data_IF_757411165775
#
_entry.id   IF_757411165775
#
_cell.length_a   1.000
_cell.length_b   1.000
_cell.length_c   1.000
_cell.angle_alpha   90.00
_cell.angle_beta   90.00
_cell.angle_gamma   90.00
#
_symmetry.space_group_name_H-M   'P 1'
#
loop_
_entity.id
_entity.type
_entity.pdbx_description
1 polymer ?
#
# COMPACT_ATOMS: atom_id res chain seq x y z
N UNK A 1 -14.12 -17.10 -16.61
CA UNK A 1 -14.94 -16.37 -15.80
C UNK A 1 -13.69 -15.31 -15.66
N UNK A 2 -13.96 -14.06 -15.98
CA UNK A 2 -13.55 -12.56 -15.88
C UNK A 2 -12.88 -12.06 -14.62
N UNK A 3 -11.93 -12.42 -13.92
CA UNK A 3 -11.16 -11.86 -12.68
C UNK A 3 -11.96 -10.68 -12.56
N UNK A 4 -13.41 -10.19 -11.24
CA UNK A 4 -13.56 -9.10 -11.20
C UNK A 4 -12.23 -8.02 -10.80
N UNK A 5 -12.74 -6.83 -11.32
CA UNK A 5 -11.72 -5.59 -11.39
C UNK A 5 -12.48 -5.01 -10.37
N UNK A 6 -11.19 -5.19 -9.32
CA UNK A 6 -11.04 -4.42 -8.13
C UNK A 6 -11.18 -3.18 -8.12
N UNK A 7 -12.43 -2.60 -7.54
CA UNK A 7 -12.09 -0.88 -6.99
C UNK A 7 -11.16 -0.32 -7.27
N UNK A 8 -10.61 0.65 -7.16
CA UNK A 8 -9.55 1.29 -6.24
C UNK A 8 -9.82 2.03 -5.29
N UNK A 9 -9.16 2.54 -4.34
CA UNK A 9 -9.65 2.98 -3.21
C UNK A 9 -9.80 4.11 -3.47
N UNK A 10 -9.47 5.00 -4.25
CA UNK A 10 -10.05 6.41 -4.47
C UNK A 10 -11.43 6.33 -5.70
N UNK A 11 -11.81 5.20 -6.18
CA UNK A 11 -12.68 4.98 -6.80
C UNK A 11 -14.32 4.77 -5.67
N UNK A 12 -13.83 3.88 -4.87
CA UNK A 12 -14.76 3.41 -3.43
C UNK A 12 -14.87 3.84 -2.11
N UNK A 13 -13.74 5.56 -2.47
CA UNK A 13 -14.54 6.22 -1.65
C UNK A 13 -14.06 7.72 -2.38
N UNK A 14 -15.02 8.94 -1.27
CA UNK A 14 -14.83 9.99 -2.09
C UNK A 14 -13.64 11.07 -1.13
N UNK A 15 -13.64 11.86 -2.22
CA UNK A 15 -12.20 12.69 -0.97
C UNK A 15 -12.14 13.19 0.08
N UNK A 16 -13.80 13.75 0.34
CA UNK A 16 -14.00 14.21 1.36
C UNK A 16 -13.80 13.01 2.25
N UNK A 17 -14.32 11.35 2.50
CA UNK A 17 -14.03 10.39 3.46
C UNK A 17 -12.69 10.26 3.50
N UNK A 18 -12.30 10.56 2.36
CA UNK A 18 -10.30 9.97 2.34
C UNK A 18 -9.55 11.03 3.13
N UNK A 19 -10.20 11.91 3.28
CA UNK A 19 -9.13 12.94 3.86
C UNK A 19 -9.78 13.31 5.50
N UNK A 20 -11.27 12.68 5.90
CA UNK A 20 -11.51 13.51 7.04
C UNK A 20 -11.00 11.95 8.11
N UNK A 21 -10.83 10.52 7.22
CA UNK A 21 -10.53 9.20 8.09
C UNK A 21 -9.32 9.31 8.20
N UNK A 22 -7.98 9.60 6.96
CA UNK A 22 -7.01 9.88 7.56
C UNK A 22 -6.36 10.90 8.49
N UNK A 23 -7.17 12.10 8.46
CA UNK A 23 -6.92 13.25 9.83
C UNK A 23 -7.58 12.50 10.70
N UNK A 24 -8.08 12.28 10.85
CA UNK A 24 -8.41 11.30 12.94
C UNK A 24 -7.29 9.88 12.73
N UNK A 25 -7.38 9.26 12.04
CA UNK A 25 -5.91 8.98 12.30
C UNK A 25 -4.66 9.38 12.68
N UNK A 26 -4.56 10.56 11.52
CA UNK A 26 -3.06 11.16 12.19
C UNK A 26 -2.98 11.48 13.51
N UNK A 27 -4.17 12.05 13.74
CA UNK A 27 -4.06 12.48 14.92
C UNK A 27 -4.28 11.71 15.84
N UNK A 28 -4.73 10.62 16.04
CA UNK A 28 -5.06 9.16 16.65
C UNK A 28 -3.25 8.75 16.96
N UNK A 29 -2.70 8.56 15.59
CA UNK A 29 -1.41 8.18 15.79
C UNK A 29 -0.23 8.83 15.10
N UNK A 30 0.10 9.72 15.91
CA UNK A 30 0.73 10.99 15.22
C UNK A 30 1.89 10.69 14.68
N UNK A 31 2.58 9.75 15.30
CA UNK A 31 3.93 9.14 14.99
C UNK A 31 3.65 7.63 13.94
N UNK A 32 2.57 7.68 13.04
CA UNK A 32 2.25 6.76 12.16
C UNK A 32 2.04 7.66 10.47
N UNK A 33 1.81 7.05 9.68
CA UNK A 33 1.65 7.28 8.17
C UNK A 33 0.40 6.39 8.23
N UNK A 34 -0.76 6.86 7.35
CA UNK A 34 -1.82 5.88 6.74
C UNK A 34 -1.12 5.75 5.61
N UNK A 35 -1.33 4.41 4.85
CA UNK A 35 -0.82 4.27 4.01
C UNK A 35 -1.53 3.35 2.92
N UNK A 36 -2.15 3.32 1.76
CA UNK A 36 -3.22 2.75 0.48
C UNK A 36 -2.08 2.15 -0.20
N UNK A 37 -2.14 0.26 -0.22
CA UNK A 37 -0.99 -0.65 -0.55
C UNK A 37 -2.20 -0.78 -1.79
N UNK A 38 -2.11 -0.78 -2.98
CA UNK A 38 -2.79 -1.62 -4.21
C UNK A 38 -2.00 -2.23 -5.07
N UNK A 39 -2.30 -3.47 -5.54
CA UNK A 39 -1.69 -4.22 -6.43
C UNK A 39 -1.91 -3.69 -7.88
N UNK A 40 -1.03 -3.61 -8.59
CA UNK A 40 -0.90 -3.12 -10.32
C UNK A 40 -1.57 -4.14 -11.02
N UNK A 41 -2.48 -3.73 -11.73
CA UNK A 41 -3.66 -4.70 -12.27
C UNK A 41 -3.23 -5.68 -12.94
N UNK A 42 -2.02 -5.30 -13.85
CA UNK A 42 -1.28 -6.23 -15.22
C UNK A 42 -0.14 -7.24 -14.67
N UNK A 43 -0.20 -7.26 -12.88
CA UNK A 43 0.99 -8.50 -12.52
C UNK A 43 0.36 -9.62 -12.14
N UNK A 44 1.08 -10.62 -11.64
CA UNK A 44 0.87 -12.25 -11.41
C UNK A 44 1.15 -12.34 -9.88
N UNK A 45 1.46 -10.91 -9.17
CA UNK A 45 1.19 -10.85 -7.91
C UNK A 45 -0.11 -11.69 -7.28
N UNK A 46 -0.10 -12.10 -5.93
CA UNK A 46 -0.85 -12.62 -5.19
C UNK A 46 -2.21 -11.48 -4.91
N UNK A 47 -3.11 -11.52 -4.70
CA UNK A 47 -3.96 -10.83 -3.78
C UNK A 47 -3.22 -10.18 -2.46
N UNK A 48 -3.76 -8.77 -1.99
CA UNK A 48 -3.70 -8.16 -0.98
C UNK A 48 -4.40 -8.49 0.43
N UNK A 49 -4.70 -9.14 1.52
CA UNK A 49 -5.71 -9.62 2.52
C UNK A 49 -5.97 -8.22 2.81
N UNK A 50 -4.97 -7.09 3.41
CA UNK A 50 -5.41 -5.74 3.71
C UNK A 50 -4.38 -4.87 2.59
N UNK A 51 -4.95 -3.75 2.57
CA UNK A 51 -4.86 -2.63 1.33
C UNK A 51 -4.38 -1.49 2.58
N UNK A 52 -4.94 -0.76 3.59
CA UNK A 52 -4.57 0.43 4.49
C UNK A 52 -3.65 -0.53 5.31
N UNK A 53 -2.67 0.25 5.82
CA UNK A 53 -1.24 0.80 6.35
C UNK A 53 -1.07 1.57 7.29
N UNK A 54 -0.47 1.05 8.68
CA UNK A 54 -0.51 2.48 9.89
C UNK A 54 1.38 2.59 10.05
N UNK A 55 1.97 2.79 9.00
CA UNK A 55 3.46 2.72 9.09
C UNK A 55 4.24 3.73 10.09
N UNK A 56 5.27 3.29 10.97
CA UNK A 56 6.13 4.25 11.44
C UNK A 56 6.79 5.07 10.71
N UNK A 57 6.81 6.22 11.33
CA UNK A 57 7.26 7.71 10.48
C UNK A 57 9.10 7.24 10.46
N UNK A 58 9.21 6.44 11.28
CA UNK A 58 11.18 5.91 11.38
C UNK A 58 11.27 4.60 10.35
N UNK A 59 10.23 4.19 9.45
CA UNK A 59 10.59 3.16 8.75
C UNK A 59 10.68 3.76 7.45
N UNK A 60 11.80 3.44 6.86
CA UNK A 60 12.08 3.19 5.63
C UNK A 60 11.53 2.58 4.53
N UNK A 61 11.68 3.23 3.37
CA UNK A 61 10.83 2.51 1.96
C UNK A 61 11.40 1.05 2.24
N UNK A 62 12.47 0.81 2.00
CA UNK A 62 13.19 -0.36 2.07
C UNK A 62 12.60 -1.77 3.06
N UNK A 63 12.56 -0.76 4.35
CA UNK A 63 12.23 -2.13 5.30
C UNK A 63 10.55 -2.39 5.02
N UNK A 64 9.45 -0.93 4.33
CA UNK A 64 8.01 -1.22 4.46
C UNK A 64 7.84 -2.37 3.36
N UNK A 65 8.82 -2.13 2.19
CA UNK A 65 9.05 -3.31 1.14
C UNK A 65 9.06 -4.72 1.19
N UNK A 66 10.19 -5.08 2.34
CA UNK A 66 10.39 -6.27 2.40
C UNK A 66 9.15 -6.76 3.61
N UNK A 67 8.59 -5.75 4.20
CA UNK A 67 7.12 -6.58 4.85
C UNK A 67 6.17 -7.13 4.10
N UNK A 68 6.00 -6.20 2.59
CA UNK A 68 4.94 -6.29 1.73
C UNK A 68 5.36 -7.78 1.39
N UNK A 69 6.67 -8.06 0.73
CA UNK A 69 7.10 -9.11 0.32
C UNK A 69 7.25 -10.37 1.21
N UNK A 70 6.93 -10.49 2.39
CA UNK A 70 6.37 -11.40 3.62
C UNK A 70 5.06 -11.38 3.36
N UNK A 71 4.19 -10.67 3.74
CA UNK A 71 2.71 -10.57 3.83
C UNK A 71 2.25 -10.99 2.22
N UNK A 72 2.85 -11.00 1.17
CA UNK A 72 2.80 -11.84 -0.35
C UNK A 72 3.58 -12.97 -0.34
N UNK A 73 3.28 -13.87 0.74
CA UNK A 73 4.55 -15.39 0.13
C UNK A 73 5.18 -15.26 -0.54
N UNK A 74 5.93 -14.44 -1.32
CA UNK A 74 6.85 -14.23 -2.36
C UNK A 74 8.13 -14.78 -1.87
N UNK A 75 8.28 -15.90 -3.34
CA UNK A 75 9.21 -16.71 -3.19
C UNK A 75 10.79 -15.97 -3.25
N UNK A 76 11.87 -16.25 -2.66
CA UNK A 76 13.28 -15.67 -2.64
C UNK A 76 13.37 -15.75 -3.96
N UNK A 77 13.87 -14.52 -4.25
CA UNK A 77 14.14 -14.43 -5.91
C UNK A 77 12.64 -13.48 -6.84
N UNK A 78 11.72 -13.80 -6.61
CA UNK A 78 11.35 -12.54 -6.86
C UNK A 78 11.08 -11.12 -6.21
N UNK A 79 11.18 -9.94 -7.44
CA UNK A 79 11.75 -9.22 -7.38
C UNK A 79 9.94 -7.92 -7.04
N UNK A 80 10.20 -7.51 -6.06
CA UNK A 80 8.73 -6.53 -5.65
C UNK A 80 9.26 -4.86 -5.95
N UNK A 81 8.47 -4.53 -7.47
CA UNK A 81 8.44 -3.47 -7.13
C UNK A 81 6.97 -2.28 -6.35
N UNK A 82 7.70 -1.07 -5.65
CA UNK A 82 6.73 -0.28 -5.38
C UNK A 82 6.56 1.36 -6.30
N UNK A 83 5.76 1.95 -6.36
CA UNK A 83 5.18 3.37 -7.03
C UNK A 83 4.64 4.05 -6.36
N UNK A 84 5.32 5.39 -5.99
CA UNK A 84 4.60 6.26 -6.11
C UNK A 84 4.43 7.41 -6.84
N UNK A 85 3.72 7.95 -6.97
CA UNK A 85 2.90 8.72 -8.14
C UNK A 85 3.88 7.96 -9.74
N UNK A 86 3.51 6.86 -10.01
CA UNK A 86 4.35 6.81 -11.01
C UNK A 86 5.89 6.19 -11.19
N UNK A 87 6.72 6.45 -9.55
CA UNK A 87 7.85 6.70 -9.79
C UNK A 87 8.67 5.78 -8.83
N UNK A 88 9.78 5.18 -8.77
CA UNK A 88 10.24 4.41 -8.10
C UNK A 88 10.79 5.33 -6.52
N UNK A 89 10.18 5.09 -5.67
CA UNK A 89 10.59 5.64 -4.29
C UNK A 89 12.32 5.14 -4.19
N UNK A 90 13.38 6.28 -3.39
CA UNK A 90 14.33 5.94 -2.62
C UNK A 90 14.15 4.94 -2.08
N UNK A 91 14.74 4.10 -1.84
CA UNK A 91 14.48 2.51 -0.92
C UNK A 91 15.76 2.63 0.53
N UNK A 92 16.40 4.02 0.08
CA UNK A 92 17.52 4.31 1.50
C UNK A 92 16.92 5.08 2.74
#
# INVERSE_FOLDING_TARGET
MGRAKIQSFRQQFSFEERCQESQEIIFNYPDRVPVVVERYSKTDLPEMEKRKFLVPRDMSVGQFIYILSGRLHLSPGKALFVFVKDTLPQTS
#
